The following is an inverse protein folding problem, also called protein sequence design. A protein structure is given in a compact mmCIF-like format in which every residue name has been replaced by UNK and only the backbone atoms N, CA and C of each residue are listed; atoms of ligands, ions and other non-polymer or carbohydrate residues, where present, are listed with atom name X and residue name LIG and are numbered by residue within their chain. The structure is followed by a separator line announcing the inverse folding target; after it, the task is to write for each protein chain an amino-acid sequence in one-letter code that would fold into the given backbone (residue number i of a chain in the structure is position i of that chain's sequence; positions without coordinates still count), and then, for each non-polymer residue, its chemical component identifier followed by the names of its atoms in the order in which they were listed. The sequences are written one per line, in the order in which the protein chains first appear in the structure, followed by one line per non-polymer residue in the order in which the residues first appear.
data_IF_475573771807
#
_entry.id   IF_475573771807
#
_cell.length_a   1.000
_cell.length_b   1.000
_cell.length_c   1.000
_cell.angle_alpha   90.00
_cell.angle_beta   90.00
_cell.angle_gamma   90.00
#
_symmetry.space_group_name_H-M   'P 1'
#
loop_
_entity.id
_entity.type
_entity.pdbx_description
1 polymer ?
#
# COMPACT_ATOMS: atom_id res chain seq x y z
N UNK A 1 9.76 13.76 -2.68
CA UNK A 1 10.43 12.80 -2.37
C UNK A 1 10.52 13.11 -0.60
N UNK A 2 10.12 11.15 -0.03
CA UNK A 2 10.33 11.27 1.11
C UNK A 2 11.53 11.66 1.55
N UNK A 3 11.94 11.96 3.04
CA UNK A 3 12.77 12.14 3.18
C UNK A 3 13.34 10.57 3.87
N UNK A 4 14.48 10.17 4.26
CA UNK A 4 14.98 8.62 4.57
C UNK A 4 14.58 8.29 5.66
N UNK A 5 14.64 9.58 6.82
CA UNK A 5 13.66 8.94 7.85
C UNK A 5 12.61 9.02 8.07
N UNK A 6 11.88 9.31 6.96
CA UNK A 6 10.11 9.12 7.46
C UNK A 6 9.90 7.32 6.41
N UNK A 7 11.28 7.42 5.27
CA UNK A 7 10.82 6.03 4.58
C UNK A 7 11.06 5.06 5.93
N UNK A 8 12.65 4.98 6.94
CA UNK A 8 12.60 4.24 7.59
C UNK A 8 11.41 4.09 8.48
N UNK A 9 10.78 4.84 9.22
CA UNK A 9 9.48 4.97 10.43
C UNK A 9 8.64 4.14 9.67
N UNK A 10 7.78 4.60 8.71
CA UNK A 10 6.85 3.78 7.28
C UNK A 10 7.14 2.30 7.27
N UNK A 11 8.51 1.81 6.64
CA UNK A 11 9.22 0.60 6.93
C UNK A 11 9.43 0.04 8.77
N UNK A 12 9.17 0.76 9.36
CA UNK A 12 9.44 -0.03 10.45
C UNK A 12 8.05 -0.34 11.64
N UNK A 13 7.13 0.70 10.97
CA UNK A 13 5.56 0.46 11.53
C UNK A 13 5.50 -0.46 10.48
N UNK A 14 5.47 -0.60 9.16
CA UNK A 14 5.44 -2.19 8.64
C UNK A 14 5.82 -3.39 9.30
N UNK A 15 7.20 -3.25 9.74
CA UNK A 15 7.99 -4.36 9.99
C UNK A 15 6.99 -5.22 11.96
N UNK A 16 6.76 -3.44 12.43
CA UNK A 16 5.98 -4.11 13.64
C UNK A 16 4.13 -4.60 13.66
N UNK A 17 3.86 -4.09 12.86
CA UNK A 17 2.06 -4.77 12.45
C UNK A 17 2.54 -5.83 11.61
N UNK A 18 3.32 -6.38 10.72
CA UNK A 18 3.32 -7.29 9.93
C UNK A 18 4.24 -8.55 10.75
N UNK A 19 5.08 -8.22 11.23
CA UNK A 19 6.17 -9.22 11.96
C UNK A 19 5.68 -9.47 13.75
N UNK A 20 4.90 -8.56 14.19
CA UNK A 20 5.10 -8.26 15.28
C UNK A 20 3.55 -8.07 16.17
N UNK A 21 2.87 -8.00 15.02
CA UNK A 21 1.14 -7.88 15.40
C UNK A 21 0.94 -6.20 16.29
N UNK A 22 1.65 -5.32 16.09
CA UNK A 22 1.59 -4.36 16.54
C UNK A 22 2.43 -3.99 17.82
N UNK A 23 2.67 -5.17 18.28
CA UNK A 23 3.38 -5.02 19.70
C UNK A 23 4.88 -4.73 19.67
N UNK A 24 4.66 -3.33 20.26
CA UNK A 24 6.05 -2.86 20.54
C UNK A 24 6.62 -3.57 21.40
N UNK A 25 6.25 -4.19 22.54
CA UNK A 25 7.49 -5.01 23.25
C UNK A 25 7.73 -5.94 22.71
N UNK A 26 7.49 -7.09 22.35
CA UNK A 26 7.88 -7.59 21.69
C UNK A 26 9.06 -8.10 20.57
N UNK A 27 8.69 -6.56 19.74
CA UNK A 27 8.73 -6.01 18.65
C UNK A 27 10.73 -5.43 19.35
N UNK A 28 10.78 -4.88 20.64
CA UNK A 28 11.79 -4.40 20.83
C UNK A 28 13.29 -5.79 21.62
N UNK A 29 12.13 -6.66 22.04
CA UNK A 29 12.65 -8.04 22.75
C UNK A 29 13.31 -8.29 21.41
N UNK A 30 12.78 -8.82 20.39
CA UNK A 30 13.77 -9.48 19.26
C UNK A 30 15.20 -8.77 18.45
N UNK A 31 14.49 -7.21 19.01
CA UNK A 31 15.42 -6.43 18.54
C UNK A 31 16.74 -5.92 19.08
N UNK A 32 16.65 -6.83 20.44
CA UNK A 32 17.56 -6.32 21.58
C UNK A 32 17.22 -4.49 22.05
N UNK A 33 16.39 -4.12 21.94
CA UNK A 33 15.75 -3.00 21.97
C UNK A 33 15.30 -2.67 23.49
N UNK A 34 15.02 -1.07 23.80
CA UNK A 34 14.27 -0.71 24.81
C UNK A 34 12.74 -0.57 24.18
N UNK A 35 11.72 -0.73 24.54
CA UNK A 35 10.64 -0.36 24.64
C UNK A 35 10.02 0.95 23.70
N UNK A 36 10.84 2.23 25.00
CA UNK A 36 10.37 2.89 24.47
C UNK A 36 11.17 3.57 23.30
N UNK A 37 12.36 3.68 23.05
CA UNK A 37 13.01 3.53 21.76
C UNK A 37 12.35 3.34 20.34
N UNK A 38 11.72 2.22 20.27
CA UNK A 38 11.00 1.51 19.57
C UNK A 38 9.66 2.56 19.25
N UNK A 39 9.03 2.99 20.43
CA UNK A 39 7.83 4.26 20.52
C UNK A 39 8.46 5.72 19.93
N UNK A 40 9.33 5.53 19.74
CA UNK A 40 9.84 7.60 19.51
C UNK A 40 10.13 7.32 17.82
N UNK A 41 10.84 5.85 17.60
CA UNK A 41 11.04 5.84 16.30
C UNK A 41 9.88 5.76 15.36
N UNK A 42 8.36 4.87 15.95
CA UNK A 42 7.20 5.03 15.02
C UNK A 42 6.72 6.12 15.41
N UNK A 43 6.83 7.03 16.40
CA UNK A 43 6.02 8.81 16.10
C UNK A 43 7.34 9.90 15.82
N UNK A 44 8.62 10.24 16.43
CA UNK A 44 9.18 11.29 16.30
C UNK A 44 9.90 11.52 15.63
N UNK A 45 10.84 10.56 17.01
CA UNK A 45 12.12 10.46 16.24
C UNK A 45 12.62 9.51 15.63
N UNK A 46 14.01 10.48 15.06
CA UNK A 46 14.57 9.95 13.49
C UNK A 46 15.23 8.58 13.88
N UNK A 47 15.32 7.74 13.19
CA UNK A 47 16.14 6.50 12.90
C UNK A 47 17.30 6.48 12.03
N UNK A 48 18.37 6.65 13.05
CA UNK A 48 19.85 7.00 12.77
C UNK A 48 20.24 5.18 11.78
N UNK A 49 21.22 5.27 10.52
CA UNK A 49 21.87 4.53 9.90
C UNK A 49 21.78 3.39 10.73
N UNK A 50 22.51 3.38 11.88
CA UNK A 50 23.41 2.14 12.48
C UNK A 50 21.84 1.32 13.15
N UNK A 51 20.86 2.22 13.73
CA UNK A 51 19.73 1.81 14.14
C UNK A 51 18.87 0.49 12.41
N UNK A 52 18.99 1.13 11.94
CA UNK A 52 18.58 0.78 10.55
C UNK A 52 19.04 -0.47 9.91
N UNK A 53 20.42 -0.47 10.18
CA UNK A 53 21.38 -1.95 9.60
C UNK A 53 21.13 -2.77 10.41
N UNK A 54 20.92 -2.35 11.84
CA UNK A 54 20.85 -3.76 13.09
C UNK A 54 19.47 -4.26 12.97
N UNK A 55 18.24 -3.62 12.76
CA UNK A 55 17.02 -4.07 12.42
C UNK A 55 16.75 -4.74 11.13
N UNK A 56 17.34 -4.43 10.39
CA UNK A 56 17.67 -5.36 8.87
C UNK A 56 18.49 -6.85 9.16
N UNK A 57 19.64 -6.23 10.09
CA UNK A 57 20.29 -7.59 10.43
C UNK A 57 20.00 -8.52 10.94
N UNK A 58 19.03 -8.26 12.32
CA UNK A 58 18.29 -8.78 13.38
C UNK A 58 17.20 -9.45 12.27
N UNK A 59 16.36 -8.91 11.76
CA UNK A 59 15.13 -9.82 10.94
C UNK A 59 15.66 -10.23 9.91
N UNK A 60 16.60 -10.74 9.61
CA UNK A 60 17.45 -11.31 7.86
C UNK A 60 16.57 -10.48 6.67
N UNK A 61 16.36 -9.06 7.04
CA UNK A 61 16.09 -8.75 5.74
C UNK A 61 17.10 -8.40 4.90
N UNK A 62 16.77 -7.81 3.97
CA UNK A 62 17.65 -7.44 2.36
C UNK A 62 18.49 -6.00 3.06
N UNK A 63 19.56 -5.81 2.42
CA UNK A 63 20.55 -4.86 2.78
C UNK A 63 19.91 -3.49 2.11
N UNK A 64 19.78 -2.58 3.06
CA UNK A 64 19.05 -1.33 2.69
C UNK A 64 17.31 -1.08 2.82
N UNK A 65 16.93 -2.20 3.13
CA UNK A 65 15.26 -2.96 3.03
C UNK A 65 15.00 -1.61 3.67
N UNK A 66 15.14 -0.77 4.70
CA UNK A 66 14.81 0.20 5.50
C UNK A 66 14.51 1.23 4.83
N UNK A 67 15.65 1.81 4.24
CA UNK A 67 15.54 3.13 3.11
C UNK A 67 15.04 2.76 2.14
N UNK A 68 14.18 1.47 1.37
CA UNK A 68 13.77 1.52 0.33
C UNK A 68 12.40 2.76 0.75
N UNK A 69 11.60 3.15 -0.20
CA UNK A 69 10.59 3.60 -0.17
C UNK A 69 9.44 2.54 -1.04
N UNK A 70 8.97 1.76 -0.18
CA UNK A 70 8.15 0.71 -0.82
C UNK A 70 6.79 1.23 -1.31
N UNK A 71 6.78 2.46 -0.85
CA UNK A 71 5.26 3.03 -1.32
C UNK A 71 5.47 3.50 -2.82
N UNK A 72 6.83 3.27 -3.48
CA UNK A 72 7.02 3.86 -4.79
C UNK A 72 8.21 2.83 -5.75
N UNK A 73 7.91 1.21 -5.04
CA UNK A 73 7.87 0.05 -5.96
C UNK A 73 6.93 -0.07 -6.76
N UNK A 74 7.07 -0.02 -8.05
CA UNK A 74 6.21 -0.16 -8.71
C UNK A 74 5.87 -1.72 -8.96
N UNK A 75 4.68 -2.01 -8.56
CA UNK A 75 4.56 -3.91 -8.73
C UNK A 75 4.63 -4.11 -9.87
N UNK A 76 5.88 -4.61 -10.99
CA UNK A 76 5.98 -5.21 -11.99
C UNK A 76 5.37 -5.92 -12.09
N UNK A 77 4.21 -5.96 -13.54
CA UNK A 77 3.22 -7.16 -13.33
C UNK A 77 3.89 -8.64 -14.24
N UNK A 78 4.32 -9.25 -13.18
CA UNK A 78 4.43 -10.53 -12.78
C UNK A 78 3.36 -10.88 -12.66
N UNK A 79 3.40 -12.75 -12.48
CA UNK A 79 2.42 -13.48 -11.93
C UNK A 79 2.18 -13.38 -10.85
N UNK A 80 1.49 -12.09 -10.40
CA UNK A 80 1.50 -11.68 -8.72
C UNK A 80 0.00 -11.93 -8.21
N UNK A 81 0.06 -12.90 -6.89
CA UNK A 81 -1.27 -13.02 -6.33
C UNK A 81 -2.00 -12.38 -6.27
N UNK A 82 -3.43 -12.39 -6.19
CA UNK A 82 -4.36 -11.01 -6.27
C UNK A 82 -4.29 -11.01 -4.65
N UNK A 83 -3.99 -11.74 -3.72
CA UNK A 83 -4.14 -11.40 -2.42
C UNK A 83 -2.94 -10.31 -2.39
N UNK A 84 -1.60 -10.14 -2.68
CA UNK A 84 -0.52 -9.49 -2.60
C UNK A 84 -1.44 -8.05 -2.98
N UNK A 85 -1.90 -8.17 -4.22
CA UNK A 85 -2.42 -6.77 -4.86
C UNK A 85 -3.16 -6.51 -4.02
N UNK A 86 -3.90 -7.40 -3.40
CA UNK A 86 -4.83 -6.74 -2.41
C UNK A 86 -4.42 -6.20 -1.18
N UNK A 87 -3.56 -6.78 -0.54
CA UNK A 87 -2.73 -6.33 0.80
C UNK A 87 -1.73 -4.90 0.22
N UNK A 88 -1.40 -4.96 -0.73
CA UNK A 88 -0.46 -4.32 -0.80
C UNK A 88 -1.61 -2.64 -1.24
N UNK A 89 -2.83 -2.58 -1.77
CA UNK A 89 -3.81 -1.44 -1.97
C UNK A 89 -4.33 -1.17 -0.79
N UNK A 90 -4.68 -2.18 -0.02
CA UNK A 90 -5.36 -2.03 0.98
C UNK A 90 -4.38 -1.59 2.25
N UNK A 91 -2.62 -1.63 2.16
CA UNK A 91 -1.74 -0.51 2.98
C UNK A 91 -1.56 1.19 2.68
N UNK A 92 -2.19 0.57 1.29
CA UNK A 92 -1.58 2.22 0.46
C UNK A 92 -2.83 2.85 0.76
N UNK A 93 -4.28 2.44 1.33
CA UNK A 93 -5.45 3.12 1.04
C UNK A 93 -5.08 3.73 2.95
N UNK A 94 -5.10 2.55 3.64
CA UNK A 94 -4.85 2.76 5.08
C UNK A 94 -3.98 4.29 5.61
N UNK A 95 -2.62 3.55 5.31
CA UNK A 95 -1.88 5.14 5.00
C UNK A 95 -1.98 6.28 4.87
N UNK A 96 -2.86 6.86 3.38
CA UNK A 96 -3.66 7.83 3.07
C UNK A 96 -4.66 8.10 3.79
N UNK A 97 -5.21 7.25 3.95
CA UNK A 97 -6.73 8.13 4.97
C UNK A 97 -6.56 8.26 6.40
N UNK A 98 -7.09 9.78 6.65
CA UNK A 98 -6.75 9.76 8.05
C UNK A 98 -7.69 9.17 9.48
N UNK A 99 -8.66 8.32 8.56
CA UNK A 99 -9.18 8.21 9.46
C UNK A 99 -9.53 6.24 9.52
N UNK A 100 -9.05 5.95 8.74
CA UNK A 100 -8.87 4.16 8.11
C UNK A 100 -7.46 3.70 8.60
N UNK A 101 -6.64 4.51 9.47
CA UNK A 101 -5.20 3.89 9.30
C UNK A 101 -5.11 2.79 10.15
N UNK A 102 -5.84 1.95 10.82
CA UNK A 102 -5.73 1.21 11.67
C UNK A 102 -6.87 -0.42 11.31
N UNK A 103 -6.17 -1.78 11.59
CA UNK A 103 -6.85 -2.64 11.31
C UNK A 103 -8.05 -2.63 11.94
N UNK A 104 -8.02 -2.29 13.20
CA UNK A 104 -9.35 -1.92 14.10
C UNK A 104 -10.09 -1.14 13.57
N UNK A 105 -9.72 0.26 13.34
CA UNK A 105 -10.83 1.31 12.21
C UNK A 105 -11.19 0.33 11.16
N UNK A 106 -10.25 0.17 10.29
CA UNK A 106 -10.92 -0.41 9.07
C UNK A 106 -12.15 -2.03 9.26
N UNK A 107 -11.77 -2.55 10.46
CA UNK A 107 -12.89 -3.29 10.84
C UNK A 107 -14.27 -3.01 11.22
N UNK A 108 -14.17 -1.67 12.16
CA UNK A 108 -15.53 -1.10 12.32
C UNK A 108 -16.20 -0.21 11.57
N UNK A 109 -15.29 0.07 10.26
CA UNK A 109 -15.84 0.66 9.05
C UNK A 109 -16.35 -0.52 8.25
N UNK A 110 -15.98 -1.39 7.74
CA UNK A 110 -16.36 -2.37 6.61
C UNK A 110 -17.06 -3.44 7.66
N UNK A 111 -17.31 -3.51 8.77
CA UNK A 111 -18.35 -4.82 9.09
C UNK A 111 -17.58 -6.01 9.20
N UNK A 112 -15.86 -6.20 8.34
CA UNK A 112 -15.27 -7.74 8.50
C UNK A 112 -14.44 -7.60 9.99
N UNK A 113 -14.46 -8.79 10.34
CA UNK A 113 -13.80 -9.32 11.73
C UNK A 113 -12.23 -8.77 11.64
N UNK A 114 -12.06 -8.14 12.42
CA UNK A 114 -10.60 -7.38 12.83
C UNK A 114 -9.58 -8.62 12.47
N UNK A 115 -9.66 -9.99 12.24
CA UNK A 115 -8.60 -11.01 12.59
C UNK A 115 -8.65 -11.34 11.16
N UNK A 116 -9.46 -10.86 10.41
CA UNK A 116 -10.20 -11.32 8.98
C UNK A 116 -9.29 -10.13 8.44
N UNK A 117 -9.46 -9.25 8.67
CA UNK A 117 -8.44 -7.60 7.98
C UNK A 117 -6.97 -8.09 8.45
N UNK A 118 -6.40 -8.52 9.22
CA UNK A 118 -5.00 -8.41 9.55
C UNK A 118 -4.31 -9.62 8.83
N UNK A 119 -5.31 -10.70 8.48
CA UNK A 119 -4.81 -11.79 7.46
C UNK A 119 -4.95 -11.95 6.24
N UNK A 120 -6.15 -10.52 5.54
CA UNK A 120 -5.78 -9.87 4.26
C UNK A 120 -4.40 -9.51 4.41
N UNK A 121 -4.26 -8.46 4.85
CA UNK A 121 -3.16 -7.63 5.08
C UNK A 121 -1.58 -8.18 5.26
N UNK A 122 -1.64 -9.43 5.93
CA UNK A 122 -0.37 -10.01 6.03
C UNK A 122 -0.14 -11.43 5.25
N UNK A 123 -1.59 -11.54 4.01
CA UNK A 123 -1.87 -12.32 3.01
C UNK A 123 -1.14 -14.05 3.24
N UNK A 124 -2.23 -13.86 4.48
CA UNK A 124 -2.40 -15.56 5.07
C UNK A 124 -3.74 -15.83 4.37
N UNK A 125 -4.27 -15.27 4.00
CA UNK A 125 -5.66 -15.81 2.80
C UNK A 125 -6.08 -15.41 1.66
N UNK A 126 -6.68 -15.75 0.65
CA UNK A 126 -6.97 -15.49 -0.07
C UNK A 126 -8.63 -14.51 0.17
N UNK A 127 -8.73 -13.59 0.48
CA UNK A 127 -10.53 -12.79 1.04
C UNK A 127 -11.05 -12.79 -0.22
N UNK A 128 -12.30 -13.65 0.04
CA UNK A 128 -13.92 -13.86 -0.56
C UNK A 128 -13.91 -12.30 -1.27
N UNK A 129 -14.61 -11.75 -2.37
CA UNK A 129 -15.04 -10.74 -3.44
C UNK A 129 -15.74 -9.90 -2.13
N UNK A 130 -16.69 -10.58 -1.48
CA UNK A 130 -17.91 -9.64 -0.52
C UNK A 130 -17.01 -8.85 0.34
N UNK A 131 -15.79 -9.98 0.75
CA UNK A 131 -14.88 -9.25 2.00
C UNK A 131 -14.30 -7.84 1.25
N UNK A 132 -13.44 -8.35 0.25
CA UNK A 132 -12.65 -6.90 -0.41
C UNK A 132 -13.77 -6.03 -1.21
N UNK A 133 -15.04 -6.00 -1.09
CA UNK A 133 -15.77 -4.74 -1.93
C UNK A 133 -16.51 -4.58 -0.09
N UNK A 134 -16.57 -5.07 1.20
CA UNK A 134 -16.73 -4.41 2.27
C UNK A 134 -15.85 -3.30 2.62
N UNK A 135 -14.38 -4.00 2.88
CA UNK A 135 -13.51 -3.31 3.12
C UNK A 135 -13.38 -2.34 2.05
N UNK A 136 -13.66 -2.20 1.36
CA UNK A 136 -13.15 -0.77 0.06
C UNK A 136 -14.51 0.28 0.08
N UNK A 137 -15.63 -0.34 0.64
CA UNK A 137 -17.19 0.49 0.83
C UNK A 137 -16.76 1.34 1.72
N UNK A 138 -16.16 0.63 2.89
CA UNK A 138 -15.55 1.47 4.31
C UNK A 138 -14.80 2.86 4.07
N UNK A 139 -13.76 2.81 2.94
CA UNK A 139 -12.70 3.83 2.09
C UNK A 139 -13.87 4.84 0.91
N UNK A 140 -14.64 4.46 1.09
CA UNK A 140 -15.95 5.37 0.01
C UNK A 140 -15.45 4.54 -1.97
N UNK A 141 -14.52 3.89 -1.69
CA UNK A 141 -14.03 2.90 -2.99
C UNK A 141 -14.71 1.72 -3.12
N UNK A 142 -14.63 1.28 -4.42
CA UNK A 142 -15.37 -0.06 -5.01
C UNK A 142 -14.19 -0.95 -4.84
N UNK A 143 -15.01 -2.01 -4.72
CA UNK A 143 -14.29 -3.68 -4.66
C UNK A 143 -13.04 -3.90 -5.53
N UNK A 144 -13.25 -3.79 -6.99
CA UNK A 144 -12.14 -4.00 -8.05
C UNK A 144 -11.13 -3.13 -8.23
N UNK A 145 -11.15 -1.67 -7.46
CA UNK A 145 -10.15 -1.08 -7.50
C UNK A 145 -8.93 -1.45 -6.24
N UNK A 146 -9.65 -2.46 -5.47
CA UNK A 146 -8.49 -3.41 -4.50
C UNK A 146 -7.50 -4.16 -5.28
N UNK A 147 -8.31 -4.64 -6.28
CA UNK A 147 -7.80 -6.00 -7.16
C UNK A 147 -6.97 -5.52 -8.32
N UNK A 148 -6.42 -4.29 -8.05
CA UNK A 148 -6.08 -3.75 -9.75
C UNK A 148 -4.79 -3.74 -9.36
N UNK A 149 -3.78 -3.79 -9.66
CA UNK A 149 -1.84 -3.36 -9.76
C UNK A 149 -1.89 -1.99 -9.68
N UNK A 150 -1.39 -1.19 -8.39
CA UNK A 150 -1.42 0.29 -8.87
C UNK A 150 -0.47 0.76 -10.11
N UNK A 151 0.40 -0.76 -10.35
CA UNK A 151 1.31 0.01 -11.63
C UNK A 151 1.48 -1.30 -12.64
N UNK A 152 0.24 -1.28 -13.13
CA UNK A 152 -0.27 -2.28 -14.26
C UNK A 152 0.45 -0.93 -15.17
N UNK A 153 1.17 -1.21 -16.39
CA UNK A 153 1.67 -0.02 -17.66
C UNK A 153 0.58 -0.09 -18.53
N UNK A 154 -1.01 -0.74 -18.16
CA UNK A 154 -1.65 -0.51 -19.25
C UNK A 154 -2.59 0.14 -18.56
N UNK A 155 -2.51 0.84 -17.38
CA UNK A 155 -3.25 2.15 -16.45
C UNK A 155 -2.79 2.88 -16.58
N UNK A 156 -3.90 3.92 -17.00
CA UNK A 156 -3.74 5.65 -16.88
C UNK A 156 -3.76 5.79 -15.52
N UNK A 157 -3.09 6.66 -14.74
CA UNK A 157 -3.13 6.72 -13.45
C UNK A 157 -4.16 8.91 -13.77
N UNK A 158 -4.84 8.52 -13.36
CA UNK A 158 -5.93 9.98 -12.96
C UNK A 158 -6.95 9.83 -11.53
N UNK A 159 -7.34 10.86 -11.27
CA UNK A 159 -8.30 11.33 -10.77
C UNK A 159 -9.33 10.69 -10.40
N UNK A 160 -10.47 9.59 -10.14
CA UNK A 160 -11.18 9.08 -10.58
C UNK A 160 -12.70 9.74 -10.04
N UNK A 161 -12.72 10.53 -8.74
CA UNK A 161 -13.30 11.47 -8.78
C UNK A 161 -13.44 12.29 -9.29
N UNK A 162 -13.06 13.11 -9.90
CA UNK A 162 -13.19 14.54 -10.75
C UNK A 162 -13.31 13.74 -12.33
N UNK A 163 -13.16 12.92 -12.39
CA UNK A 163 -13.26 12.01 -13.78
C UNK A 163 -14.59 11.69 -13.51
N UNK A 164 -15.39 11.44 -12.78
CA UNK A 164 -16.44 10.40 -12.48
C UNK A 164 -17.59 11.96 -12.93
N UNK A 165 -16.95 12.84 -12.08
CA UNK A 165 -17.88 14.52 -12.59
C UNK A 165 -17.52 15.29 -13.59
N UNK A 166 -17.03 14.69 -14.52
CA UNK A 166 -17.25 15.20 -16.02
C UNK A 166 -18.35 15.33 -16.57
N UNK A 167 -18.59 15.75 -17.49
CA UNK A 167 -19.81 16.07 -18.63
C UNK A 167 -19.89 15.04 -19.46
N UNK A 168 -20.73 14.17 -19.88
CA UNK A 168 -20.36 12.89 -21.31
C UNK A 168 -19.56 13.53 -22.66
N UNK A 169 -19.50 14.94 -22.95
CA UNK A 169 -18.92 15.72 -23.81
C UNK A 169 -17.64 15.52 -23.32
N UNK A 170 -17.28 15.94 -22.59
CA UNK A 170 -15.78 16.14 -21.69
C UNK A 170 -15.30 14.64 -21.65
N UNK A 171 -15.78 13.79 -21.08
CA UNK A 171 -15.46 12.03 -21.28
C UNK A 171 -15.26 11.61 -22.75
N UNK A 172 -16.29 12.14 -23.65
CA UNK A 172 -16.13 11.64 -25.19
C UNK A 172 -14.60 12.18 -25.33
N UNK A 173 -14.23 13.17 -25.20
CA UNK A 173 -12.72 13.90 -25.53
C UNK A 173 -11.71 13.08 -25.56
N UNK A 174 -11.92 12.69 -24.06
CA UNK A 174 -10.65 12.26 -23.39
C UNK A 174 -10.93 10.87 -24.27
N UNK A 175 -11.69 10.39 -24.36
CA UNK A 175 -12.01 8.94 -25.06
C UNK A 175 -11.00 8.96 -26.45
N UNK A 176 -11.57 9.76 -27.69
CA UNK A 176 -10.89 10.30 -28.86
C UNK A 176 -9.93 10.93 -28.88
N UNK A 177 -9.03 10.97 -28.17
CA UNK A 177 -7.62 11.96 -27.75
C UNK A 177 -7.08 10.45 -27.23
N UNK A 178 -7.04 9.85 -26.48
CA UNK A 178 -6.69 8.68 -26.25
C UNK A 178 -6.69 7.75 -27.78
N UNK A 179 -7.86 7.25 -28.21
CA UNK A 179 -7.92 6.48 -29.69
C UNK A 179 -6.73 7.39 -30.66
N UNK A 180 -6.74 8.51 -30.85
CA UNK A 180 -6.22 9.35 -31.80
C UNK A 180 -4.62 8.78 -31.37
N UNK A 181 -4.49 9.34 -30.29
CA UNK A 181 -2.68 8.84 -29.60
C UNK A 181 -2.34 8.02 -30.30
N UNK A 182 -3.41 6.58 -29.67
CA UNK A 182 -2.91 5.19 -30.14
C UNK A 182 -2.85 4.91 -31.89
N UNK A 183 -4.02 5.24 -32.51
CA UNK A 183 -3.88 5.17 -34.24
C UNK A 183 -2.60 6.17 -34.75
N UNK A 184 -2.25 7.21 -34.05
CA UNK A 184 -0.30 8.00 -34.66
C UNK A 184 0.37 6.58 -34.38
N UNK A 185 0.73 6.34 -33.18
CA UNK A 185 1.87 5.35 -32.63
C UNK A 185 2.06 4.23 -33.45
N UNK A 186 0.51 3.46 -33.75
CA UNK A 186 0.57 2.41 -35.00
C UNK A 186 0.95 2.61 -36.22
N UNK A 187 0.52 3.84 -36.81
CA UNK A 187 0.81 4.49 -37.94
C UNK A 187 2.62 4.48 -38.10
N UNK A 188 3.41 4.91 -36.85
CA UNK A 188 4.79 5.16 -36.88
C UNK A 188 5.49 3.71 -36.93
N UNK A 189 4.16 2.56 -36.36
CA UNK A 189 5.34 1.13 -36.28
C UNK A 189 5.18 0.41 -37.51
N UNK A 190 4.38 0.72 -38.39
CA UNK A 190 3.87 0.28 -39.77
C UNK A 190 4.94 0.85 -40.63
N UNK A 191 5.52 1.84 -40.57
CA UNK A 191 6.33 2.57 -41.54
C UNK A 191 8.07 1.91 -41.19
#
# INVERSE_FOLDING_TARGET
MKPISGIRRANLIYLLETRFEGNQTQMAKALGSLPNLISRWTRDKPMGSAAARNIERVLKLEDYWLDNDRDNVPLVAQDVEISDVVSHNLRVWMDKSEDLKTQGKVHRASGVNQSTVGRVLNKEIDPTISTVNSIAKAFGRNGYELMIPNSDPRQIQYDRDRYEKLDPADKEKITSFIEFVLSQAQKESDQ
#
